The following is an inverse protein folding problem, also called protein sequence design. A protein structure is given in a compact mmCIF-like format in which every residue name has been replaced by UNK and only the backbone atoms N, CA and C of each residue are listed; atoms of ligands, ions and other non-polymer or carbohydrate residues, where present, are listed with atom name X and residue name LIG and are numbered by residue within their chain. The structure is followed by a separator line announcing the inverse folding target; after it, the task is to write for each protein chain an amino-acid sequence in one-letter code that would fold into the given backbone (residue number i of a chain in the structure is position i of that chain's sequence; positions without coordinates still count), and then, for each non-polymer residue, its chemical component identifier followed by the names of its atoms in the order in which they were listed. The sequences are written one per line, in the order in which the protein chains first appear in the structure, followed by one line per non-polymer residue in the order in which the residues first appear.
data_IF_563087826213
#
_entry.id   IF_563087826213
#
_cell.length_a   1.000
_cell.length_b   1.000
_cell.length_c   1.000
_cell.angle_alpha   90.00
_cell.angle_beta   90.00
_cell.angle_gamma   90.00
#
_symmetry.space_group_name_H-M   'P 1'
#
loop_
_entity.id
_entity.type
_entity.pdbx_description
1 polymer ?
#
# COMPACT_ATOMS: atom_id res chain seq x y z
N UNK A 1 7.33 -17.16 -14.47
CA UNK A 1 8.65 -16.36 -14.08
C UNK A 1 7.44 -15.28 -13.09
N UNK A 2 8.24 -15.29 -12.34
CA UNK A 2 7.87 -14.38 -10.79
C UNK A 2 8.25 -13.10 -10.94
N UNK A 3 7.28 -12.05 -11.22
CA UNK A 3 8.03 -10.69 -11.16
C UNK A 3 8.61 -9.91 -10.27
N UNK A 4 9.61 -8.72 -10.06
CA UNK A 4 10.23 -8.79 -9.38
C UNK A 4 9.91 -8.63 -7.93
N UNK A 5 10.69 -9.02 -7.12
CA UNK A 5 11.00 -9.21 -5.64
C UNK A 5 9.82 -8.43 -5.10
N UNK A 6 9.10 -8.21 -5.14
CA UNK A 6 7.49 -8.34 -3.96
C UNK A 6 8.75 -8.67 -2.70
N UNK A 7 8.64 -7.72 -1.72
CA UNK A 7 9.09 -7.78 -0.75
C UNK A 7 8.57 -8.93 0.20
N UNK A 8 9.88 -9.58 0.80
CA UNK A 8 10.14 -11.39 1.36
C UNK A 8 8.65 -11.42 2.34
N UNK A 9 7.89 -9.94 3.07
CA UNK A 9 6.98 -9.95 3.41
C UNK A 9 5.39 -10.55 2.84
N UNK A 10 5.56 -10.30 1.71
CA UNK A 10 4.27 -10.53 0.89
C UNK A 10 4.42 -11.94 0.30
N UNK A 11 5.68 -11.79 0.24
CA UNK A 11 6.34 -13.82 -0.31
C UNK A 11 5.69 -14.58 0.40
N UNK A 12 5.93 -14.31 1.94
CA UNK A 12 5.88 -14.86 3.42
C UNK A 12 4.08 -15.25 3.72
N UNK A 13 3.56 -13.92 3.51
CA UNK A 13 2.43 -13.91 3.87
C UNK A 13 1.21 -14.91 3.30
N UNK A 14 0.10 -15.27 4.34
CA UNK A 14 -1.20 -15.77 3.66
C UNK A 14 -2.00 -15.31 3.97
N UNK A 15 -2.05 -13.80 3.96
CA UNK A 15 -2.81 -12.58 3.88
C UNK A 15 -2.41 -11.08 3.37
N UNK A 16 -2.85 -10.91 2.66
CA UNK A 16 -2.68 -9.27 2.34
C UNK A 16 -3.69 -8.46 2.97
N UNK A 17 -3.21 -7.56 3.36
CA UNK A 17 -4.11 -6.16 4.68
C UNK A 17 -4.15 -5.34 3.38
N UNK A 18 -4.96 -4.87 2.64
CA UNK A 18 -5.13 -3.52 2.28
C UNK A 18 -5.73 -2.77 2.94
N UNK A 19 -4.88 -1.06 3.28
CA UNK A 19 -5.67 -0.46 4.47
C UNK A 19 -5.23 0.99 4.00
N UNK A 20 -6.05 1.83 4.60
CA UNK A 20 -6.14 3.08 4.86
C UNK A 20 -6.80 3.70 5.64
N UNK A 21 -6.28 5.23 6.28
CA UNK A 21 -6.58 5.72 7.61
C UNK A 21 -6.96 7.14 6.98
N UNK A 22 -8.11 7.66 7.72
CA UNK A 22 -8.41 9.43 7.35
C UNK A 22 -7.79 10.11 9.38
N UNK A 23 -7.54 10.77 9.00
CA UNK A 23 -6.78 11.85 10.58
C UNK A 23 -7.38 13.39 10.25
N UNK A 24 -7.09 13.84 11.68
CA UNK A 24 -7.63 15.15 11.84
C UNK A 24 -6.26 15.92 11.11
N UNK A 25 -6.76 17.56 10.81
CA UNK A 25 -5.96 17.92 9.86
C UNK A 25 -4.61 18.14 10.39
N UNK A 26 -4.59 18.69 11.88
CA UNK A 26 -3.19 19.40 12.11
C UNK A 26 -2.53 17.94 13.05
N UNK A 27 -3.28 17.51 14.35
CA UNK A 27 -2.17 16.43 14.88
C UNK A 27 -2.29 15.32 14.65
N UNK A 28 -3.23 14.88 13.68
CA UNK A 28 -3.09 13.64 12.42
C UNK A 28 -3.79 12.39 13.48
N UNK A 29 -4.66 13.03 14.35
CA UNK A 29 -5.34 11.79 15.35
C UNK A 29 -5.97 11.53 14.04
N UNK A 30 -5.94 9.62 14.13
CA UNK A 30 -7.39 8.78 13.53
C UNK A 30 -8.45 9.22 13.55
N UNK A 31 -9.20 9.14 12.65
CA UNK A 31 -10.85 9.46 12.42
C UNK A 31 -11.60 8.17 11.94
N UNK A 32 -10.92 7.65 10.73
CA UNK A 32 -11.40 7.18 10.23
C UNK A 32 -10.42 5.30 10.01
N UNK A 33 -10.36 4.40 9.97
CA UNK A 33 -9.59 3.12 9.65
C UNK A 33 -10.58 2.08 8.13
N UNK A 34 -10.18 2.12 7.51
CA UNK A 34 -10.50 0.94 6.72
C UNK A 34 -9.43 -0.12 5.79
N UNK A 35 -10.24 -1.51 6.11
CA UNK A 35 -9.09 -2.36 5.64
C UNK A 35 -9.95 -3.28 4.52
N UNK A 36 -9.09 -3.70 3.86
CA UNK A 36 -9.72 -5.22 3.04
C UNK A 36 -9.12 -5.84 3.08
N UNK A 37 -8.79 -7.19 3.23
CA UNK A 37 -8.15 -8.45 3.45
C UNK A 37 -8.62 -9.60 2.32
N UNK A 38 -7.26 -10.28 1.78
CA UNK A 38 -7.58 -11.17 0.72
C UNK A 38 -6.13 -12.47 0.98
N UNK A 39 -6.51 -14.13 1.17
CA UNK A 39 -6.15 -14.62 1.27
C UNK A 39 -5.29 -15.19 0.09
N UNK A 40 -4.18 -14.62 0.27
CA UNK A 40 -2.81 -15.32 -1.05
C UNK A 40 -3.22 -16.75 -1.47
N UNK A 41 -2.92 -16.85 -2.61
CA UNK A 41 -3.11 -18.48 -3.38
C UNK A 41 -1.29 -18.82 -2.97
N UNK A 42 -1.02 -19.97 -2.86
CA UNK A 42 0.20 -20.37 -2.38
C UNK A 42 1.22 -20.08 -3.40
N UNK A 43 1.82 -19.77 -2.80
CA UNK A 43 3.33 -19.88 -3.52
C UNK A 43 3.21 -18.18 -4.83
N UNK A 44 1.83 -17.85 -5.10
CA UNK A 44 1.37 -17.02 -5.86
C UNK A 44 1.89 -15.28 -5.46
N UNK A 45 1.95 -14.45 -6.06
CA UNK A 45 1.90 -12.79 -5.99
C UNK A 45 -0.33 -12.58 -6.03
N UNK A 46 -0.85 -13.08 -6.29
CA UNK A 46 -1.84 -12.61 -6.72
C UNK A 46 -2.70 -13.69 -5.15
N UNK A 47 -4.08 -13.17 -5.25
CA UNK A 47 -5.25 -13.10 -4.21
C UNK A 47 -6.33 -13.97 -4.81
N UNK A 48 -7.40 -14.51 -4.33
CA UNK A 48 -8.55 -14.82 -4.76
C UNK A 48 -9.76 -13.81 -4.44
N UNK A 49 -9.77 -13.15 -5.25
CA UNK A 49 -11.02 -12.15 -5.20
C UNK A 49 -12.50 -12.40 -4.08
N UNK A 50 -12.61 -14.09 -3.91
CA UNK A 50 -13.07 -15.16 -3.06
C UNK A 50 -12.96 -14.51 -1.80
N UNK A 51 -14.47 -13.92 -1.45
CA UNK A 51 -14.43 -13.50 0.29
C UNK A 51 -13.32 -12.55 0.98
N UNK A 52 -13.64 -11.57 0.78
CA UNK A 52 -12.99 -10.59 0.90
C UNK A 52 -12.91 -10.42 2.47
N UNK A 53 -11.84 -10.16 3.16
CA UNK A 53 -12.55 -9.64 4.75
C UNK A 53 -12.44 -8.41 4.91
N UNK A 54 -13.30 -7.48 5.18
CA UNK A 54 -13.50 -6.13 4.42
C UNK A 54 -14.12 -5.20 6.42
N UNK A 55 -13.45 -4.68 6.69
CA UNK A 55 -13.88 -3.53 7.91
C UNK A 55 -13.85 -2.14 7.68
N UNK A 56 -14.62 -1.44 7.95
CA UNK A 56 -14.57 -0.26 8.28
C UNK A 56 -15.27 0.72 9.89
N UNK A 57 -14.60 1.47 10.37
CA UNK A 57 -15.32 2.68 11.21
C UNK A 57 -14.91 4.11 11.53
N UNK A 58 -15.48 4.60 11.41
CA UNK A 58 -14.96 6.01 12.23
C UNK A 58 -14.56 5.40 13.98
N UNK A 59 -13.89 6.74 14.05
CA UNK A 59 -12.61 6.68 15.27
C UNK A 59 -13.18 8.03 15.95
N UNK A 60 -13.53 8.35 17.04
CA UNK A 60 -13.90 9.04 18.11
C UNK A 60 -12.62 9.58 18.18
N UNK A 61 -12.27 11.09 17.86
CA UNK A 61 -10.90 11.96 18.35
C UNK A 61 -11.95 13.34 19.20
N UNK A 62 -10.90 13.49 20.77
CA UNK A 62 -11.60 14.78 21.09
C UNK A 62 -11.02 16.11 19.58
N UNK A 63 -10.03 16.00 19.09
CA UNK A 63 -9.05 16.73 18.50
C UNK A 63 -10.70 17.43 17.10
N UNK A 64 -10.21 18.62 16.64
CA UNK A 64 -11.01 19.09 15.29
C UNK A 64 -10.58 18.28 14.21
N UNK A 65 -11.56 17.91 13.63
CA UNK A 65 -11.45 17.31 12.47
C UNK A 65 -10.36 18.69 11.33
N UNK A 66 -10.95 19.65 11.54
CA UNK A 66 -10.54 20.88 10.32
C UNK A 66 -11.70 20.96 9.23
N UNK A 67 -11.14 21.85 8.85
CA UNK A 67 -12.02 22.17 7.42
C UNK A 67 -11.86 21.41 5.82
N UNK A 68 -10.53 21.60 5.91
CA UNK A 68 -10.06 20.72 4.38
C UNK A 68 -10.57 19.34 4.70
N UNK A 69 -9.93 18.57 6.02
CA UNK A 69 -10.16 17.45 6.15
C UNK A 69 -11.87 16.88 5.92
N UNK A 70 -12.54 17.92 6.64
CA UNK A 70 -14.12 17.82 6.67
C UNK A 70 -14.59 17.60 4.98
N UNK A 71 -13.92 18.71 3.77
CA UNK A 71 -14.69 18.93 2.65
C UNK A 71 -13.96 17.81 1.75
N UNK A 72 -12.85 17.24 2.56
CA UNK A 72 -12.51 15.99 1.34
C UNK A 72 -12.97 15.26 1.82
N UNK A 73 -13.02 14.44 2.98
CA UNK A 73 -13.79 13.49 3.53
C UNK A 73 -15.13 13.36 3.66
N UNK A 74 -15.94 14.43 3.93
CA UNK A 74 -16.98 14.63 4.27
C UNK A 74 -17.50 14.26 5.80
N UNK A 75 -16.34 13.64 6.75
CA UNK A 75 -16.27 13.15 8.00
C UNK A 75 -16.36 14.62 8.57
N UNK A 76 -17.73 14.68 9.45
CA UNK A 76 -17.92 14.89 10.59
C UNK A 76 -17.56 15.02 11.89
N UNK A 77 -18.01 16.09 12.47
CA UNK A 77 -17.84 15.85 14.74
C UNK A 77 -18.79 15.15 14.93
N UNK A 78 -19.73 15.56 14.29
CA UNK A 78 -21.29 14.98 14.63
C UNK A 78 -21.16 13.14 13.76
N UNK A 79 -20.73 12.77 12.62
CA UNK A 79 -20.56 11.74 12.47
C UNK A 79 -19.54 10.81 13.58
N UNK A 80 -18.40 11.73 13.97
CA UNK A 80 -17.50 10.49 14.94
C UNK A 80 -18.24 10.75 16.32
N UNK A 81 -18.80 11.73 16.52
CA UNK A 81 -19.70 11.17 17.64
C UNK A 81 -20.79 10.15 17.87
N UNK A 82 -21.74 9.85 16.70
CA UNK A 82 -22.61 8.94 16.80
C UNK A 82 -22.30 8.27 16.25
N UNK A 83 -21.22 7.66 15.76
CA UNK A 83 -20.94 6.68 14.80
C UNK A 83 -19.65 6.14 15.31
N UNK A 84 -18.56 6.79 16.16
CA UNK A 84 -17.48 6.80 15.89
C UNK A 84 -17.18 5.55 17.25
N UNK A 85 -16.40 4.89 16.89
CA UNK A 85 -15.72 3.78 18.62
C UNK A 85 -14.69 4.62 18.63
N UNK A 86 -13.84 4.08 20.26
CA UNK A 86 -12.83 4.27 20.50
C UNK A 86 -11.77 3.68 19.39
N UNK A 87 -10.74 4.61 19.18
CA UNK A 87 -9.11 3.29 18.43
C UNK A 87 -9.31 2.30 19.26
N UNK A 88 -9.43 2.53 20.50
CA UNK A 88 -9.10 0.66 21.32
C UNK A 88 -10.00 -0.04 20.76
N UNK A 89 -11.33 -0.09 20.92
CA UNK A 89 -12.34 -0.50 20.22
C UNK A 89 -11.64 -1.28 18.57
N UNK A 90 -11.51 -0.22 17.81
CA UNK A 90 -11.27 -0.30 16.35
C UNK A 90 -9.98 -1.75 16.49
N UNK A 91 -9.25 -1.04 17.13
CA UNK A 91 -7.88 -2.23 17.23
C UNK A 91 -8.50 -4.04 17.79
N UNK A 92 -9.15 -3.61 18.78
CA UNK A 92 -9.62 -5.27 19.63
C UNK A 92 -10.50 -5.69 18.27
N UNK A 93 -11.56 -5.28 17.59
CA UNK A 93 -12.54 -6.06 16.38
C UNK A 93 -11.47 -6.04 15.37
N UNK A 94 -10.09 -5.14 14.69
CA UNK A 94 -9.53 -5.62 13.67
C UNK A 94 -8.60 -6.56 13.83
N UNK A 95 -7.95 -6.92 15.31
CA UNK A 95 -7.19 -7.89 15.88
C UNK A 95 -8.02 -8.97 15.99
N UNK A 96 -9.21 -8.84 16.49
CA UNK A 96 -10.18 -10.44 16.73
C UNK A 96 -10.64 -10.63 14.70
N UNK A 97 -10.54 -10.35 14.00
CA UNK A 97 -11.23 -10.63 12.79
C UNK A 97 -9.65 -11.19 11.73
N UNK A 98 -8.58 -10.87 12.32
CA UNK A 98 -7.47 -11.09 11.45
C UNK A 98 -6.63 -12.33 12.21
N UNK A 99 -7.32 -12.71 13.65
CA UNK A 99 -6.35 -13.36 14.26
C UNK A 99 -6.54 -14.63 13.78
N UNK A 100 -7.14 -15.46 12.83
CA UNK A 100 -6.60 -16.63 12.52
C UNK A 100 -5.69 -16.87 11.22
N UNK A 101 -5.15 -16.02 10.76
CA UNK A 101 -3.83 -15.32 10.54
C UNK A 101 -2.61 -15.38 10.71
N UNK A 102 -1.87 -16.30 11.06
CA UNK A 102 -0.31 -15.59 11.61
C UNK A 102 0.75 -14.66 10.87
N UNK A 103 0.67 -15.40 9.40
CA UNK A 103 1.37 -14.61 8.08
C UNK A 103 0.97 -13.59 7.66
N UNK A 104 0.92 -12.02 8.02
CA UNK A 104 0.23 -11.20 7.69
C UNK A 104 1.26 -10.25 6.76
N UNK A 105 0.58 -9.16 5.85
CA UNK A 105 1.40 -8.47 5.52
C UNK A 105 0.71 -7.33 5.41
N UNK A 106 0.86 -6.23 5.78
CA UNK A 106 -0.09 -5.14 5.62
C UNK A 106 0.49 -3.75 4.88
N UNK A 107 -0.79 -3.81 3.75
CA UNK A 107 -0.30 -2.69 2.73
C UNK A 107 -0.34 -1.20 2.63
N UNK A 108 0.27 -0.06 2.54
CA UNK A 108 -0.67 1.01 2.55
C UNK A 108 -0.07 1.75 1.42
N UNK A 109 -0.85 3.12 1.18
CA UNK A 109 0.06 4.07 0.03
C UNK A 109 0.70 5.05 0.49
N UNK A 110 1.98 4.96 1.63
CA UNK A 110 2.75 5.48 1.99
C UNK A 110 3.31 5.23 3.21
N UNK A 111 3.87 6.13 4.22
CA UNK A 111 4.05 6.15 5.41
C UNK A 111 2.98 6.93 6.30
N UNK A 112 2.27 7.79 5.62
CA UNK A 112 1.32 8.07 6.79
C UNK A 112 0.47 7.85 7.42
N UNK A 113 -0.46 6.63 7.28
CA UNK A 113 -1.44 5.43 7.84
C UNK A 113 -0.70 4.89 8.79
N UNK A 114 0.84 4.70 9.07
CA UNK A 114 1.70 4.30 9.85
C UNK A 114 1.87 5.23 11.61
N UNK A 115 2.31 6.87 10.98
CA UNK A 115 2.00 7.78 11.79
C UNK A 115 1.00 8.43 12.10
N UNK A 116 0.11 8.27 11.80
CA UNK A 116 -1.22 8.85 12.45
C UNK A 116 -1.66 7.44 13.01
N UNK A 117 -1.31 6.04 12.92
CA UNK A 117 -2.06 4.99 13.62
C UNK A 117 -0.51 5.34 14.83
N UNK A 118 0.49 5.57 14.74
CA UNK A 118 1.16 5.67 15.83
C UNK A 118 0.97 6.81 16.94
N UNK A 119 0.36 8.10 16.07
CA UNK A 119 0.44 9.35 17.02
C UNK A 119 -0.89 9.11 17.57
N UNK A 120 -1.69 8.10 17.07
CA UNK A 120 -3.18 8.13 17.59
C UNK A 120 -3.49 7.26 18.48
N UNK A 121 -2.54 5.91 18.75
CA UNK A 121 -2.53 4.95 19.93
C UNK A 121 -2.19 5.88 21.60
N UNK A 122 -2.38 5.26 22.40
CA UNK A 122 -2.11 5.29 23.82
C UNK A 122 -0.89 4.60 24.51
N UNK A 123 0.65 4.75 23.96
CA UNK A 123 1.64 4.03 24.04
C UNK A 123 1.77 3.67 25.11
N UNK A 124 1.18 3.64 26.20
CA UNK A 124 0.66 3.08 27.72
C UNK A 124 -0.06 1.96 28.23
N UNK A 125 -0.63 1.94 26.19
CA UNK A 125 -1.73 0.85 26.11
C UNK A 125 -1.22 -0.57 25.29
N UNK A 126 -0.65 -1.74 26.03
CA UNK A 126 -0.22 -2.77 25.76
C UNK A 126 -0.67 -3.35 24.25
N UNK A 127 -2.13 -3.54 24.52
CA UNK A 127 -2.82 -3.74 22.96
C UNK A 127 -2.33 -2.86 22.30
N UNK A 128 -2.32 -1.45 22.20
CA UNK A 128 -2.50 -0.70 21.47
C UNK A 128 -0.80 -1.10 20.70
N UNK A 129 -0.19 -0.62 21.65
CA UNK A 129 1.64 -1.04 21.25
C UNK A 129 1.70 -2.30 20.50
N UNK A 130 1.16 -3.31 20.89
CA UNK A 130 1.17 -4.92 20.45
C UNK A 130 0.47 -4.55 19.12
N UNK A 131 -0.28 -4.08 18.77
CA UNK A 131 -1.09 -3.90 17.01
C UNK A 131 0.00 -3.29 16.45
N UNK A 132 0.05 -1.81 16.71
CA UNK A 132 1.41 -0.87 16.29
C UNK A 132 2.32 -1.69 15.74
N UNK A 133 3.21 -2.81 16.56
CA UNK A 133 3.97 -3.19 16.57
C UNK A 133 4.15 -4.33 15.97
N UNK A 134 2.77 -4.89 15.52
CA UNK A 134 3.24 -6.95 14.44
C UNK A 134 2.45 -5.72 13.50
N UNK A 135 2.01 -4.60 12.73
CA UNK A 135 1.59 -3.38 11.74
C UNK A 135 3.10 -3.40 11.20
N UNK A 136 3.82 -2.22 12.04
CA UNK A 136 5.11 -2.39 11.47
C UNK A 136 6.09 -3.05 11.25
N UNK A 137 6.48 -4.26 11.78
CA UNK A 137 6.82 -5.54 11.55
C UNK A 137 6.67 -6.05 10.03
N UNK A 138 5.29 -6.00 10.07
CA UNK A 138 4.89 -6.64 8.57
C UNK A 138 4.25 -5.68 7.71
N UNK A 139 4.92 -4.54 7.84
CA UNK A 139 4.53 -3.68 6.66
C UNK A 139 4.93 -3.37 5.59
N UNK A 140 4.33 -3.56 4.58
CA UNK A 140 4.77 -2.74 3.04
C UNK A 140 4.36 -1.42 2.78
N UNK A 141 5.14 -0.50 2.03
CA UNK A 141 5.13 0.66 2.13
C UNK A 141 5.14 0.97 0.47
N UNK A 142 3.75 0.56 -0.11
CA UNK A 142 3.79 0.34 -1.57
C UNK A 142 4.27 1.50 -2.69
N UNK A 143 3.76 2.76 -2.31
CA UNK A 143 4.34 3.77 -2.82
C UNK A 143 5.86 4.03 -2.44
N UNK A 144 6.53 3.48 -1.63
CA UNK A 144 7.68 3.93 -1.42
C UNK A 144 8.43 2.38 -2.86
N UNK A 145 8.06 1.86 -2.73
CA UNK A 145 8.28 0.42 -4.08
C UNK A 145 8.19 1.11 -4.87
N UNK A 146 7.26 1.60 -5.68
CA UNK A 146 7.06 1.94 -6.68
C UNK A 146 7.85 3.45 -7.36
N UNK A 147 7.91 4.37 -6.26
CA UNK A 147 8.48 5.48 -6.27
C UNK A 147 10.37 5.41 -6.64
N UNK A 148 10.68 3.85 -6.34
CA UNK A 148 11.84 3.53 -6.54
C UNK A 148 12.11 2.99 -8.14
N UNK A 149 10.89 2.64 -8.92
CA UNK A 149 10.76 2.68 -10.14
C UNK A 149 9.92 2.98 -11.07
N UNK A 150 8.99 4.06 -10.75
CA UNK A 150 7.93 4.47 -11.80
C UNK A 150 7.87 5.90 -11.06
N UNK A 151 8.30 7.06 -11.37
CA UNK A 151 8.07 8.16 -10.97
C UNK A 151 6.91 9.35 -12.18
N UNK A 152 6.57 10.51 -11.70
CA UNK A 152 6.22 11.34 -12.29
C UNK A 152 7.26 12.13 -13.19
N UNK A 153 6.59 12.38 -14.12
CA UNK A 153 7.40 13.63 -15.48
C UNK A 153 8.57 14.22 -14.84
N UNK A 154 7.54 14.76 -13.05
CA UNK A 154 8.94 16.01 -12.60
C UNK A 154 9.97 14.88 -11.76
N UNK A 155 10.21 13.58 -11.84
CA UNK A 155 10.35 12.58 -10.76
C UNK A 155 10.01 12.39 -9.22
N UNK A 156 8.37 12.88 -9.07
CA UNK A 156 7.84 12.87 -7.68
C UNK A 156 7.32 11.38 -7.87
N UNK A 157 6.83 10.68 -6.62
CA UNK A 157 6.00 10.02 -6.47
C UNK A 157 4.47 9.82 -6.90
N UNK A 158 4.35 9.10 -7.80
CA UNK A 158 2.39 9.14 -8.49
C UNK A 158 1.88 9.17 -6.91
N UNK A 159 0.80 9.98 -6.85
CA UNK A 159 -0.69 9.24 -5.96
C UNK A 159 -1.22 8.02 -6.33
N UNK A 160 -2.00 7.51 -5.10
CA UNK A 160 -2.93 5.88 -6.13
C UNK A 160 -3.49 6.05 -6.91
N UNK A 161 -3.95 6.93 -7.22
CA UNK A 161 -5.51 7.28 -7.77
C UNK A 161 -4.71 7.72 -9.19
N UNK A 162 -3.53 8.57 -9.66
CA UNK A 162 -2.46 8.44 -10.44
C UNK A 162 -1.87 7.75 -11.12
N UNK A 163 -1.74 6.65 -10.35
CA UNK A 163 -1.33 5.04 -10.54
C UNK A 163 -2.23 4.21 -11.02
N UNK A 164 -3.58 4.43 -10.34
CA UNK A 164 -4.87 3.48 -11.08
C UNK A 164 -5.50 3.87 -12.19
N UNK A 165 -4.98 5.45 -12.91
CA UNK A 165 -5.39 5.81 -13.65
C UNK A 165 -4.36 5.11 -14.74
N UNK A 166 -3.20 5.12 -14.51
CA UNK A 166 -2.29 3.97 -15.65
C UNK A 166 -2.32 2.65 -15.58
N UNK A 167 -3.14 2.19 -15.15
CA UNK A 167 -4.08 0.66 -15.33
C UNK A 167 -5.08 1.04 -15.60
N UNK A 168 -6.05 1.99 -15.80
CA UNK A 168 -7.36 1.99 -16.39
C UNK A 168 -7.96 1.67 -15.87
N UNK A 169 -8.03 1.55 -14.51
CA UNK A 169 -9.07 1.07 -13.05
C UNK A 169 -9.92 1.94 -12.80
N UNK A 170 -11.11 1.73 -13.23
CA UNK A 170 -12.66 2.60 -13.12
C UNK A 170 -12.62 2.91 -11.95
N UNK A 171 -12.60 3.86 -11.04
CA UNK A 171 -12.68 5.10 -10.32
C UNK A 171 -14.08 5.22 -9.89
N UNK A 172 -15.20 4.62 -9.37
CA UNK A 172 -16.47 4.57 -9.14
C UNK A 172 -16.83 5.46 -8.10
N UNK A 173 -15.85 5.34 -6.86
CA UNK A 173 -15.89 6.02 -5.67
C UNK A 173 -15.66 7.24 -5.53
N UNK A 174 -15.47 7.76 -4.56
CA UNK A 174 -14.89 9.44 -3.65
C UNK A 174 -13.80 8.99 -3.52
N UNK A 175 -12.65 10.12 -3.63
CA UNK A 175 -11.40 9.99 -2.98
C UNK A 175 -11.51 10.28 -1.91
N UNK A 176 -10.81 10.18 -0.89
CA UNK A 176 -10.82 10.39 0.41
C UNK A 176 -11.60 9.80 1.42
N UNK A 177 -12.33 8.46 0.96
CA UNK A 177 -13.50 7.34 1.43
C UNK A 177 -12.22 6.28 2.02
N UNK A 178 -11.76 5.75 2.76
CA UNK A 178 -11.00 4.94 3.46
C UNK A 178 -10.95 3.45 2.69
N UNK A 179 -12.41 3.61 2.62
CA UNK A 179 -13.00 2.00 2.03
C UNK A 179 -12.74 1.75 0.31
N UNK A 180 -12.84 3.39 0.12
CA UNK A 180 -12.65 3.07 -1.79
C UNK A 180 -11.13 3.10 -1.88
N UNK A 181 -10.45 3.74 -0.92
CA UNK A 181 -9.06 3.84 -1.28
C UNK A 181 -8.01 2.84 -1.01
N UNK A 182 -8.54 1.95 0.34
CA UNK A 182 -8.24 0.59 0.20
C UNK A 182 -8.10 -0.44 -0.70
N UNK A 183 -9.34 -0.20 -1.39
CA UNK A 183 -10.16 -0.55 -3.15
C UNK A 183 -9.03 -0.56 -3.80
N UNK A 184 -8.55 0.51 -3.99
CA UNK A 184 -7.85 1.46 -5.36
C UNK A 184 -7.11 1.08 -4.76
N UNK A 185 -6.10 0.75 -3.86
CA UNK A 185 -5.04 0.30 -3.22
C UNK A 185 -4.91 -1.57 -4.13
N UNK A 186 -5.75 -2.06 -3.33
CA UNK A 186 -5.87 -3.45 -3.64
C UNK A 186 -6.01 -3.39 -5.39
N UNK A 187 -6.34 -2.59 -5.89
CA UNK A 187 -6.94 -2.92 -6.95
C UNK A 187 -5.10 -2.47 -8.08
N UNK A 188 -4.81 -1.44 -8.15
CA UNK A 188 -3.59 -1.34 -7.82
C UNK A 188 -2.64 -2.10 -8.06
N UNK A 189 -2.28 -2.80 -6.53
CA UNK A 189 -1.09 -3.63 -6.63
C UNK A 189 -1.59 -5.62 -7.29
N UNK A 190 -2.74 -5.70 -7.72
CA UNK A 190 -3.00 -6.41 -8.82
C UNK A 190 -3.12 -6.28 -9.87
N UNK A 191 -3.14 -5.26 -10.59
CA UNK A 191 -2.75 -4.81 -11.97
C UNK A 191 -0.85 -4.50 -12.21
N UNK A 192 -0.33 -4.12 -10.95
CA UNK A 192 0.90 -4.14 -11.47
C UNK A 192 1.74 -5.62 -11.12
N UNK A 193 0.76 -6.36 -10.78
CA UNK A 193 1.46 -7.72 -10.82
C UNK A 193 1.15 -8.67 -11.80
N UNK A 194 -0.24 -8.22 -12.17
CA UNK A 194 -0.26 -9.14 -13.64
C UNK A 194 -0.46 -8.25 -15.28
N UNK A 195 -0.41 -7.37 -15.29
CA UNK A 195 0.09 -6.41 -16.07
C UNK A 195 1.44 -6.44 -16.45
N UNK A 196 2.08 -7.53 -16.44
CA UNK A 196 3.83 -7.32 -16.29
C UNK A 196 4.23 -6.35 -16.92
N UNK A 197 3.68 -6.85 -18.66
CA UNK A 197 4.12 -5.57 -20.06
C UNK A 197 4.41 -4.55 -20.04
N UNK A 198 2.48 -3.82 -19.35
CA UNK A 198 2.40 -2.53 -19.06
C UNK A 198 2.90 -1.56 -17.62
N UNK A 199 3.42 -2.70 -16.64
CA UNK A 199 3.95 -2.78 -16.00
C UNK A 199 5.63 -2.09 -16.42
N UNK A 200 6.50 -2.99 -16.80
CA UNK A 200 7.25 -2.56 -17.10
C UNK A 200 7.50 -1.73 -18.30
N UNK A 201 6.49 -1.03 -19.68
CA UNK A 201 6.64 0.25 -20.13
C UNK A 201 6.83 1.40 -19.52
N UNK A 202 5.70 1.14 -18.11
CA UNK A 202 5.87 2.64 -17.03
C UNK A 202 7.25 3.05 -16.53
N UNK A 203 7.60 1.26 -16.06
CA UNK A 203 9.54 1.51 -15.86
C UNK A 203 10.58 1.85 -16.89
N UNK A 204 10.08 1.54 -18.25
CA UNK A 204 11.21 2.52 -19.53
C UNK A 204 10.84 3.47 -19.48
N UNK A 205 9.37 4.10 -19.45
CA UNK A 205 9.26 5.43 -19.50
C UNK A 205 10.02 6.56 -18.48
N UNK A 206 10.30 5.66 -17.68
CA UNK A 206 10.80 6.96 -16.44
C UNK A 206 12.43 6.56 -16.10
N UNK A 207 12.92 5.65 -17.13
CA UNK A 207 13.92 5.16 -17.23
C UNK A 207 15.51 6.23 -16.99
N UNK A 208 14.95 7.67 -16.95
CA UNK A 208 16.29 8.72 -16.55
C UNK A 208 16.11 8.45 -15.07
N UNK A 209 14.96 8.12 -14.65
CA UNK A 209 14.92 8.66 -13.19
C UNK A 209 14.89 7.38 -12.05
N UNK A 210 15.11 6.47 -12.93
CA UNK A 210 15.23 5.24 -11.44
C UNK A 210 16.14 4.90 -11.81
N UNK A 211 16.74 4.45 -10.57
CA UNK A 211 17.97 4.14 -9.74
C UNK A 211 17.79 2.87 -10.00
N UNK A 212 17.07 1.96 -10.07
CA UNK A 212 17.55 0.78 -10.06
C UNK A 212 18.19 0.28 -11.97
N UNK A 213 17.52 1.21 -12.52
CA UNK A 213 18.37 1.05 -14.15
C UNK A 213 19.31 1.25 -13.94
N UNK A 214 19.71 2.36 -13.29
CA UNK A 214 21.28 2.67 -13.23
C UNK A 214 22.28 1.34 -13.27
N UNK A 215 21.76 0.64 -12.31
CA UNK A 215 22.86 -0.84 -11.49
C UNK A 215 22.20 -2.01 -13.25
N UNK A 216 20.87 -2.14 -13.93
CA UNK A 216 20.59 -2.36 -14.75
C UNK A 216 21.35 -2.17 -16.17
N UNK A 217 21.89 -1.11 -16.37
CA UNK A 217 22.34 -0.77 -17.02
C UNK A 217 23.96 -1.23 -17.24
N UNK A 218 24.27 -0.89 -16.24
CA UNK A 218 25.93 -1.42 -15.77
C UNK A 218 25.71 -2.84 -15.82
N UNK A 219 24.97 -3.72 -15.82
CA UNK A 219 25.09 -4.90 -15.32
C UNK A 219 25.12 -5.25 -17.45
N UNK A 220 23.91 -4.83 -18.03
CA UNK A 220 24.10 -5.11 -19.19
C UNK A 220 24.66 -4.58 -20.14
N UNK A 221 26.06 -3.35 -19.47
CA UNK A 221 27.18 -3.03 -20.43
C UNK A 221 28.02 -3.62 -20.35
N UNK A 222 28.20 -4.24 -19.05
CA UNK A 222 29.30 -5.23 -18.79
C UNK A 222 29.03 -6.35 -19.44
N UNK A 223 27.48 -6.78 -19.63
CA UNK A 223 27.41 -8.25 -20.16
C UNK A 223 27.92 -7.98 -22.06
N UNK A 224 27.55 -7.00 -22.55
CA UNK A 224 27.77 -6.75 -23.83
C UNK A 224 29.24 -6.55 -24.23
N UNK A 225 30.54 -6.09 -23.10
CA UNK A 225 31.67 -5.86 -23.28
C UNK A 225 32.27 -7.46 -23.11
N UNK A 226 31.55 -8.19 -21.93
CA UNK A 226 32.68 -9.32 -21.75
C UNK A 226 31.83 -10.31 -22.77
N UNK A 227 30.61 -10.78 -23.26
CA UNK A 227 30.20 -11.54 -24.06
C UNK A 227 29.64 -10.87 -26.23
N UNK A 228 29.97 -9.76 -26.08
CA UNK A 228 29.85 -9.18 -27.23
C UNK A 228 28.23 -8.81 -27.72
N UNK A 229 27.13 -9.48 -26.99
CA UNK A 229 26.21 -9.12 -26.91
C UNK A 229 25.03 -8.81 -25.54
N UNK A 230 24.28 -8.61 -25.76
CA UNK A 230 22.81 -8.51 -24.29
C UNK A 230 21.40 -8.91 -25.39
N UNK A 231 20.67 -9.92 -24.87
CA UNK A 231 19.52 -9.98 -25.37
C UNK A 231 18.27 -9.83 -24.29
N UNK A 232 16.99 -9.71 -24.96
CA UNK A 232 15.87 -9.05 -24.03
C UNK A 232 16.19 -10.29 -22.65
N UNK A 233 16.18 -11.49 -22.94
CA UNK A 233 16.11 -11.96 -21.84
C UNK A 233 17.22 -11.96 -20.52
N UNK A 234 18.31 -11.49 -21.22
CA UNK A 234 19.35 -10.60 -19.62
C UNK A 234 18.67 -9.48 -19.44
N UNK A 235 17.59 -8.94 -20.38
CA UNK A 235 17.46 -7.45 -19.37
C UNK A 235 16.21 -7.78 -19.00
N UNK A 236 15.42 -9.11 -19.07
CA UNK A 236 13.84 -9.70 -18.18
C UNK A 236 15.50 -9.98 -16.81
N UNK A 237 15.92 -10.97 -16.99
CA UNK A 237 16.76 -11.89 -15.85
C UNK A 237 17.04 -10.37 -14.91
N UNK A 238 17.92 -9.07 -15.49
CA UNK A 238 18.51 -8.49 -14.35
C UNK A 238 17.01 -7.07 -13.97
N UNK A 239 15.94 -7.24 -14.63
CA UNK A 239 15.41 -6.19 -14.04
C UNK A 239 14.32 -7.55 -13.04
N UNK A 240 14.41 -8.51 -12.92
CA UNK A 240 14.11 -9.40 -11.87
C UNK A 240 14.79 -9.66 -10.86
N UNK A 241 16.05 -9.17 -10.51
CA UNK A 241 17.37 -9.06 -9.76
C UNK A 241 17.30 -7.44 -8.90
N UNK A 242 17.51 -6.88 -9.70
CA UNK A 242 17.30 -5.23 -9.31
C UNK A 242 16.13 -4.42 -8.92
N UNK A 243 14.96 -4.76 -9.52
CA UNK A 243 13.96 -4.46 -9.08
C UNK A 243 12.54 -4.88 -8.19
#
# INVERSE_FOLDING_TARGET
MDFPILSKKIRKAQLLVFFDLEATQINHQAIAFALTAYKKEKDQLIFSDKDPINYFNYIRTNDEIGPIVEEMTGITKDTLTEKGKSLHEVILDISKLLRHFKDRCFISYGNLDIEILNRSIDHNNETEENFLRNITKNYFNFQQYLYERIVDKNGSALSIHKFAEKYNIKEEGKKHDPCYDSLVLKDTYLSYIKEKEKTLSFIFENYSHNRAMTSINKALTMKVLEEGKAEKDDLIHLLEEYL
#
